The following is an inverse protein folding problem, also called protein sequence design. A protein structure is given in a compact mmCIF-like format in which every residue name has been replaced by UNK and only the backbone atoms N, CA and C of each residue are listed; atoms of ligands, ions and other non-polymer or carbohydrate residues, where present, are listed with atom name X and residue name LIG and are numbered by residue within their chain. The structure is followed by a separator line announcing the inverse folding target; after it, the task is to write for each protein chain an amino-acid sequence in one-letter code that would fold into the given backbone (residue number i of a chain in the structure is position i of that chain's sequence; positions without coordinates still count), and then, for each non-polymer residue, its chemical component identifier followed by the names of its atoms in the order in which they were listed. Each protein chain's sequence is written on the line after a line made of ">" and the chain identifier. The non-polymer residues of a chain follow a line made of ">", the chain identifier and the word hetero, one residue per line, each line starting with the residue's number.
data_IF_985473792701
#
_entry.id   IF_985473792701
#
_cell.length_a   1.000
_cell.length_b   1.000
_cell.length_c   1.000
_cell.angle_alpha   90.00
_cell.angle_beta   90.00
_cell.angle_gamma   90.00
#
_symmetry.space_group_name_H-M   'P 1'
#
loop_
_entity.id
_entity.type
_entity.pdbx_description
1 polymer ?
#
# COMPACT_ATOMS: atom_id res chain seq x y z
N UNK A 1 -17.07 -21.42 5.24
CA UNK A 1 -17.66 -19.87 4.79
C UNK A 1 -16.74 -20.07 3.64
N UNK A 2 -16.96 -20.61 2.20
CA UNK A 2 -16.35 -19.80 1.16
C UNK A 2 -17.03 -19.03 0.33
N UNK A 3 -16.56 -17.56 1.21
CA UNK A 3 -16.94 -16.37 -0.10
C UNK A 3 -17.37 -16.68 -1.42
N UNK A 4 -18.74 -16.74 -2.22
CA UNK A 4 -18.98 -16.81 -3.13
C UNK A 4 -18.11 -15.85 -4.09
N UNK A 5 -18.21 -16.87 -5.05
CA UNK A 5 -17.10 -15.96 -6.35
C UNK A 5 -17.82 -15.11 -7.43
N UNK A 6 -18.37 -14.32 -6.72
CA UNK A 6 -18.56 -13.15 -7.54
C UNK A 6 -17.68 -12.27 -8.15
N UNK A 7 -17.01 -12.55 -8.66
CA UNK A 7 -16.06 -11.81 -9.75
C UNK A 7 -16.72 -10.63 -10.01
N UNK A 8 -16.31 -9.34 -9.48
CA UNK A 8 -16.50 -7.95 -10.25
C UNK A 8 -15.98 -7.37 -11.12
N UNK A 9 -15.91 -7.76 -12.33
CA UNK A 9 -14.99 -7.41 -13.59
C UNK A 9 -14.52 -6.09 -13.67
N UNK A 10 -15.42 -5.31 -12.95
CA UNK A 10 -15.16 -3.44 -12.81
C UNK A 10 -14.45 -3.38 -11.92
N UNK A 11 -14.50 -4.00 -10.68
CA UNK A 11 -13.58 -4.45 -9.46
C UNK A 11 -12.08 -4.64 -9.83
N UNK A 12 -12.22 -5.58 -11.01
CA UNK A 12 -11.04 -6.15 -10.92
C UNK A 12 -10.07 -4.97 -11.63
N UNK A 13 -10.73 -4.29 -12.59
CA UNK A 13 -10.09 -3.34 -13.48
C UNK A 13 -9.62 -1.77 -12.90
N UNK A 14 -10.61 -1.88 -11.73
CA UNK A 14 -10.22 -0.84 -10.50
C UNK A 14 -8.80 -0.90 -10.01
N UNK A 15 -8.45 -2.41 -9.67
CA UNK A 15 -7.41 -3.08 -9.26
C UNK A 15 -6.81 -2.68 -9.78
N UNK A 16 -6.79 -3.37 -11.04
CA UNK A 16 -5.37 -3.43 -12.15
C UNK A 16 -5.30 -2.11 -12.25
N UNK A 17 -5.48 -0.72 -12.60
CA UNK A 17 -5.51 0.16 -12.76
C UNK A 17 -4.51 0.97 -11.78
N UNK A 18 -5.23 0.79 -10.71
CA UNK A 18 -4.58 1.28 -9.63
C UNK A 18 -3.22 0.90 -9.35
N UNK A 19 -3.28 -0.82 -9.46
CA UNK A 19 -1.43 -1.19 -9.11
C UNK A 19 -1.13 -0.23 -10.24
N UNK A 20 -0.94 -0.37 -11.72
CA UNK A 20 -0.22 0.62 -12.56
C UNK A 20 0.27 1.91 -11.99
N UNK A 21 -0.93 2.60 -11.80
CA UNK A 21 -0.57 4.02 -11.40
C UNK A 21 -0.15 4.16 -10.21
N UNK A 22 -0.44 2.95 -9.18
CA UNK A 22 0.69 3.60 -8.09
C UNK A 22 1.82 2.67 -8.36
N UNK A 23 2.42 1.85 -9.29
CA UNK A 23 3.45 1.60 -9.70
C UNK A 23 4.50 2.66 -10.23
N UNK A 24 3.85 3.21 -10.98
CA UNK A 24 4.46 4.36 -11.99
C UNK A 24 4.30 5.31 -10.66
N UNK A 25 3.87 5.90 -9.91
CA UNK A 25 4.27 6.74 -8.97
C UNK A 25 4.93 6.72 -8.32
N UNK A 26 5.36 5.38 -7.63
CA UNK A 26 6.45 5.19 -6.82
C UNK A 26 7.99 5.11 -7.75
N UNK A 27 7.93 4.80 -8.84
CA UNK A 27 8.95 4.53 -9.81
C UNK A 27 9.67 6.08 -10.31
N UNK A 28 8.70 7.14 -10.66
CA UNK A 28 8.96 8.49 -10.43
C UNK A 28 9.18 9.26 -9.32
N UNK A 29 8.57 9.09 -8.46
CA UNK A 29 9.30 9.17 -6.92
C UNK A 29 10.51 8.75 -6.39
N UNK A 30 10.65 7.38 -6.77
CA UNK A 30 11.75 7.15 -6.07
C UNK A 30 13.37 8.12 -7.35
N UNK A 31 12.88 8.18 -8.22
CA UNK A 31 13.62 8.93 -9.74
C UNK A 31 14.01 10.30 -9.01
N UNK A 32 12.84 11.13 -8.61
CA UNK A 32 12.54 12.23 -8.09
C UNK A 32 13.42 12.44 -6.91
N UNK A 33 13.32 11.28 -6.14
CA UNK A 33 14.03 11.63 -4.56
C UNK A 33 15.63 11.50 -4.63
N UNK A 34 16.07 11.32 -5.62
CA UNK A 34 17.39 11.06 -6.11
C UNK A 34 18.49 12.72 -6.27
N UNK A 35 16.65 13.64 -6.43
CA UNK A 35 17.27 15.30 -7.07
C UNK A 35 16.80 15.87 -5.89
N UNK A 36 15.59 15.43 -5.63
CA UNK A 36 14.72 16.26 -4.54
C UNK A 36 15.00 16.23 -3.05
N UNK A 37 15.68 14.78 -3.10
CA UNK A 37 15.18 14.00 -1.47
C UNK A 37 14.09 13.02 -1.42
N UNK A 38 14.18 12.60 -0.70
CA UNK A 38 12.78 11.54 -0.16
C UNK A 38 11.71 12.58 0.86
N UNK A 39 12.08 13.34 1.29
CA UNK A 39 11.29 13.77 2.34
C UNK A 39 10.11 15.07 1.49
N UNK A 40 11.14 15.36 0.69
CA UNK A 40 10.18 16.83 -0.40
C UNK A 40 9.64 16.37 -1.30
N UNK A 41 9.91 15.01 -1.75
CA UNK A 41 9.04 14.29 -2.75
C UNK A 41 7.67 13.90 -1.54
N UNK A 42 7.69 13.39 -0.84
CA UNK A 42 6.27 12.84 -0.27
C UNK A 42 5.34 14.42 0.28
N UNK A 43 6.21 15.28 0.66
CA UNK A 43 5.58 16.59 1.41
C UNK A 43 4.64 17.15 -0.12
N UNK A 44 5.83 16.90 -1.42
CA UNK A 44 4.94 17.56 -2.58
C UNK A 44 3.91 16.86 -3.14
N UNK A 45 3.98 15.62 -3.13
CA UNK A 45 2.58 14.48 -3.48
C UNK A 45 1.54 14.84 -2.21
N UNK A 46 2.14 14.99 -1.44
CA UNK A 46 0.80 15.71 -0.38
C UNK A 46 0.30 16.97 -0.52
N UNK A 47 0.83 18.01 -0.72
CA UNK A 47 0.07 18.77 -0.91
C UNK A 47 -0.18 19.17 -2.68
N UNK A 48 0.18 17.90 -3.53
CA UNK A 48 -0.71 18.46 -4.82
C UNK A 48 -1.61 17.22 -4.81
N UNK A 49 -1.85 16.77 -4.08
CA UNK A 49 -2.65 15.39 -3.75
C UNK A 49 -4.25 16.43 -2.65
N UNK A 50 -3.91 16.91 -2.01
CA UNK A 50 -4.73 17.64 -0.96
C UNK A 50 -5.85 18.48 -1.36
N UNK A 51 -5.78 18.97 -2.33
CA UNK A 51 -7.18 19.54 -3.33
C UNK A 51 -8.07 18.85 -3.63
N UNK A 52 -7.53 17.62 -4.65
CA UNK A 52 -8.16 16.71 -4.73
C UNK A 52 -8.85 15.95 -3.53
N UNK A 53 -8.35 15.47 -2.37
CA UNK A 53 -8.41 14.68 -1.14
C UNK A 53 -9.41 15.29 -0.35
N UNK A 54 -9.40 16.60 -0.09
CA UNK A 54 -10.02 17.41 0.52
C UNK A 54 -11.41 17.72 -0.15
N UNK A 55 -11.64 17.92 -0.99
CA UNK A 55 -12.69 17.84 -2.03
C UNK A 55 -13.79 16.07 -1.65
N UNK A 56 -12.69 15.39 -1.96
CA UNK A 56 -13.38 13.82 -1.51
C UNK A 56 -14.03 13.87 -0.30
N UNK A 57 -12.76 13.73 0.68
CA UNK A 57 -13.03 14.21 2.27
C UNK A 57 -14.46 14.97 2.44
N UNK A 58 -14.95 15.74 2.04
CA UNK A 58 -16.00 16.61 2.36
C UNK A 58 -17.17 16.11 1.46
N UNK A 59 -17.03 15.59 0.51
CA UNK A 59 -18.04 14.82 -0.60
C UNK A 59 -18.40 13.29 0.21
N UNK A 60 -17.72 12.76 1.06
CA UNK A 60 -17.70 11.03 1.48
C UNK A 60 -17.47 11.69 2.97
N UNK A 61 -17.86 12.87 3.54
CA UNK A 61 -17.87 13.11 4.90
C UNK A 61 -19.65 12.65 5.64
N UNK A 62 -19.40 12.02 6.79
CA UNK A 62 -20.55 11.52 7.41
C UNK A 62 -21.66 12.63 7.67
N UNK A 63 -22.80 12.30 7.51
CA UNK A 63 -23.38 13.47 8.26
C UNK A 63 -23.52 14.17 9.87
N UNK A 64 -22.38 13.55 10.67
CA UNK A 64 -22.13 13.53 11.77
C UNK A 64 -21.19 13.10 12.02
N UNK A 65 -19.60 13.12 12.96
CA UNK A 65 -18.50 12.74 13.69
C UNK A 65 -18.93 12.31 15.19
N UNK A 66 -20.08 12.38 15.69
CA UNK A 66 -20.37 11.81 17.00
C UNK A 66 -20.10 10.62 17.41
N UNK A 67 -20.07 9.45 16.56
CA UNK A 67 -19.68 8.20 16.62
C UNK A 67 -18.59 8.09 16.35
N UNK A 68 -17.42 8.72 15.90
CA UNK A 68 -16.07 8.69 15.92
C UNK A 68 -15.30 8.26 17.42
N UNK A 69 -15.23 6.99 17.69
CA UNK A 69 -14.70 6.89 18.78
C UNK A 69 -13.13 7.21 18.61
N UNK A 70 -12.46 7.30 19.67
CA UNK A 70 -10.97 8.18 20.47
C UNK A 70 -9.66 6.90 18.98
N UNK A 71 -9.96 5.62 19.19
CA UNK A 71 -9.25 4.52 18.95
C UNK A 71 -9.39 4.73 17.40
N UNK A 72 -9.97 5.59 16.69
CA UNK A 72 -10.04 5.34 15.37
C UNK A 72 -9.51 7.20 14.78
N UNK A 73 -9.33 8.03 15.34
CA UNK A 73 -8.81 9.02 15.54
C UNK A 73 -6.78 9.00 15.74
N UNK A 74 -6.91 8.34 16.75
CA UNK A 74 -5.50 7.86 16.78
C UNK A 74 -4.97 6.93 15.71
N UNK A 75 -5.81 6.36 15.03
CA UNK A 75 -5.55 5.27 13.67
C UNK A 75 -5.09 6.28 12.66
N UNK A 76 -6.10 7.04 12.27
CA UNK A 76 -5.92 8.12 11.49
C UNK A 76 -4.30 9.02 11.89
N UNK A 77 -4.33 9.82 12.59
CA UNK A 77 -2.89 10.09 13.19
C UNK A 77 -1.83 9.32 13.15
N UNK A 78 -1.85 7.87 13.24
CA UNK A 78 -0.61 6.86 13.29
C UNK A 78 -0.47 6.84 11.54
N UNK A 79 -1.52 6.50 10.74
CA UNK A 79 -1.58 6.09 9.48
C UNK A 79 -0.78 7.34 8.75
N UNK A 80 -1.73 8.26 8.93
CA UNK A 80 -0.91 9.89 8.08
C UNK A 80 0.23 10.26 8.77
N UNK A 81 0.85 10.28 9.97
CA UNK A 81 2.10 10.46 10.70
C UNK A 81 3.47 9.37 10.11
N UNK A 82 2.73 8.47 10.60
CA UNK A 82 4.08 7.51 10.46
C UNK A 82 3.79 6.27 9.66
N UNK A 83 3.14 6.17 9.02
CA UNK A 83 2.87 5.10 8.03
C UNK A 83 3.18 6.16 6.63
N UNK A 84 2.43 7.32 6.78
CA UNK A 84 2.22 7.63 4.82
C UNK A 84 3.29 9.38 5.06
N UNK A 85 3.44 9.73 5.92
CA UNK A 85 4.40 10.76 6.17
C UNK A 85 5.92 9.83 6.34
N UNK A 86 6.35 9.34 7.23
CA UNK A 86 7.76 9.16 7.78
C UNK A 86 7.96 7.99 7.06
N UNK A 87 7.19 7.17 6.89
CA UNK A 87 7.31 5.75 6.36
C UNK A 87 7.80 6.04 5.10
N UNK A 88 6.60 7.17 4.50
CA UNK A 88 7.44 7.43 2.80
C UNK A 88 8.76 8.16 2.71
N UNK A 89 8.89 9.04 3.47
CA UNK A 89 10.74 9.44 3.37
C UNK A 89 11.39 8.25 3.27
N UNK A 90 11.55 7.37 4.07
CA UNK A 90 12.32 6.12 4.12
C UNK A 90 11.64 4.97 3.24
N UNK A 91 11.07 4.93 2.58
CA UNK A 91 10.12 4.49 1.81
C UNK A 91 10.82 4.88 -0.09
N UNK A 92 10.85 6.28 0.13
CA UNK A 92 11.40 6.57 -1.26
C UNK A 92 12.86 7.10 -1.49
N UNK A 93 13.83 6.75 -0.31
CA UNK A 93 15.10 7.03 -0.08
C UNK A 93 15.58 5.34 0.22
N UNK A 94 15.05 4.71 0.09
CA UNK A 94 14.92 2.89 -0.33
C UNK A 94 15.20 2.37 -1.60
N UNK A 95 13.92 2.86 -2.01
CA UNK A 95 13.68 2.83 -3.59
C UNK A 95 14.66 3.46 -4.43
N UNK A 96 15.60 4.68 -4.00
CA UNK A 96 16.42 5.64 -4.84
C UNK A 96 17.40 4.78 -4.52
N UNK A 97 18.22 3.89 -3.40
CA UNK A 97 18.96 3.70 -3.32
C UNK A 97 19.78 2.23 -3.60
N UNK A 98 18.42 1.62 -3.12
CA UNK A 98 18.65 0.32 -3.42
C UNK A 98 17.92 -0.43 -4.96
N UNK A 99 17.36 0.61 -5.60
CA UNK A 99 17.18 0.27 -7.09
C UNK A 99 15.35 -0.14 -6.93
N UNK A 100 14.33 0.57 -8.14
CA UNK A 100 12.86 0.45 -7.82
C UNK A 100 12.46 -0.77 -7.78
N UNK A 101 12.79 -1.83 -8.58
CA UNK A 101 13.14 -3.39 -8.88
C UNK A 101 13.34 -4.48 -7.44
N UNK A 102 14.49 -3.85 -7.23
CA UNK A 102 14.96 -4.75 -6.35
C UNK A 102 13.94 -4.77 -4.92
N UNK A 103 13.93 -3.42 -4.68
CA UNK A 103 13.34 -2.91 -3.10
C UNK A 103 11.87 -3.24 -3.56
N UNK A 104 10.97 -3.43 -4.43
CA UNK A 104 9.54 -3.78 -4.93
C UNK A 104 9.76 -5.18 -4.35
N UNK A 105 10.43 -6.07 -4.97
CA UNK A 105 10.87 -6.99 -4.56
C UNK A 105 10.38 -7.41 -2.90
N UNK A 106 11.07 -7.12 -2.22
CA UNK A 106 10.96 -7.06 -1.08
C UNK A 106 9.72 -6.87 -0.27
N UNK A 107 8.41 -6.06 -1.25
CA UNK A 107 7.21 -5.84 -0.66
C UNK A 107 6.81 -6.96 -0.97
N UNK A 108 7.44 -8.64 -1.57
CA UNK A 108 6.84 -9.37 -1.79
C UNK A 108 6.61 -10.20 -0.67
N UNK A 109 7.29 -9.84 0.79
CA UNK A 109 7.60 -10.42 1.94
C UNK A 109 6.91 -9.78 2.81
N UNK A 110 5.57 -8.78 2.01
CA UNK A 110 4.54 -7.97 2.98
C UNK A 110 3.73 -8.88 3.26
N UNK A 111 2.95 -9.72 2.70
CA UNK A 111 2.03 -10.63 3.00
C UNK A 111 2.36 -11.62 4.39
N UNK A 112 3.67 -11.92 4.38
CA UNK A 112 3.87 -13.07 5.22
C UNK A 112 3.63 -12.10 6.93
N UNK A 113 4.27 -10.61 6.32
CA UNK A 113 4.81 -10.31 7.50
C UNK A 113 3.29 -9.91 7.86
N UNK A 114 2.30 -9.03 7.17
CA UNK A 114 1.08 -9.01 7.50
C UNK A 114 0.39 -10.23 8.30
N UNK A 115 -0.16 -11.33 7.64
CA UNK A 115 -0.40 -12.71 8.12
C UNK A 115 0.49 -13.28 9.81
N UNK A 116 1.78 -13.05 9.72
CA UNK A 116 2.13 -13.22 11.28
C UNK A 116 1.97 -12.13 11.93
N UNK A 117 1.97 -10.77 11.54
CA UNK A 117 1.55 -9.51 12.75
C UNK A 117 -0.01 -10.10 13.06
N UNK A 118 -0.90 -10.23 12.02
CA UNK A 118 -2.24 -10.85 12.04
C UNK A 118 -2.69 -11.44 13.16
N UNK A 119 -1.45 -12.93 13.12
CA UNK A 119 -1.46 -13.88 14.18
C UNK A 119 -1.10 -13.25 15.86
N UNK A 120 0.30 -12.73 15.51
CA UNK A 120 0.52 -12.58 16.64
C UNK A 120 0.20 -11.02 17.47
N UNK A 121 -0.20 -10.40 16.84
CA UNK A 121 -0.57 -9.00 17.53
C UNK A 121 -2.39 -8.87 17.63
N UNK A 122 -2.69 -9.34 16.71
CA UNK A 122 -4.22 -9.33 16.52
C UNK A 122 -5.08 -10.55 16.81
N UNK A 123 -4.07 -11.32 17.24
CA UNK A 123 -4.69 -13.25 17.37
C UNK A 123 -5.61 -13.73 16.31
N UNK A 124 -5.36 -13.15 14.67
CA UNK A 124 -6.57 -13.76 14.26
C UNK A 124 -6.21 -14.95 14.07
N UNK A 125 -6.96 -15.82 13.39
CA UNK A 125 -6.22 -17.36 13.19
C UNK A 125 -5.97 -17.10 11.72
N UNK A 126 -4.54 -17.90 11.14
CA UNK A 126 -3.92 -17.60 10.30
C UNK A 126 -4.18 -19.22 9.65
N UNK A 127 -5.37 -19.72 9.03
CA UNK A 127 -5.21 -21.08 8.16
C UNK A 127 -3.56 -20.99 7.58
N UNK A 128 -3.24 -22.69 7.43
CA UNK A 128 -2.39 -23.11 6.25
C UNK A 128 -3.00 -22.64 4.58
N UNK A 129 -3.96 -22.86 4.44
CA UNK A 129 -4.64 -21.90 3.01
C UNK A 129 -4.16 -20.63 2.82
N UNK A 130 -4.33 -19.87 3.98
CA UNK A 130 -3.91 -18.55 4.01
C UNK A 130 -2.51 -18.75 3.45
N UNK A 131 -1.21 -19.42 4.32
CA UNK A 131 -0.10 -20.01 3.68
C UNK A 131 0.32 -19.99 2.36
N UNK A 132 -0.45 -21.50 2.00
CA UNK A 132 -0.36 -21.49 1.11
C UNK A 132 -0.77 -20.99 -0.52
N UNK A 133 -1.91 -19.95 -0.45
CA UNK A 133 -1.95 -19.07 -1.35
C UNK A 133 -1.43 -18.23 -1.46
N UNK A 134 -0.85 -17.50 -0.24
CA UNK A 134 0.51 -16.36 -0.67
C UNK A 134 1.40 -17.15 -1.02
N UNK A 135 2.28 -18.20 -0.58
CA UNK A 135 3.42 -18.65 -1.26
C UNK A 135 3.23 -18.65 -2.71
N UNK A 136 2.18 -19.42 -3.69
CA UNK A 136 1.78 -19.90 -4.80
C UNK A 136 1.62 -18.54 -5.31
N UNK A 137 0.91 -17.45 -4.83
CA UNK A 137 1.00 -15.82 -5.89
C UNK A 137 2.66 -15.65 -5.61
N UNK A 138 3.51 -15.54 -5.02
CA UNK A 138 4.71 -15.36 -5.09
C UNK A 138 5.95 -16.09 -5.74
N UNK A 139 5.41 -17.21 -5.89
CA UNK A 139 5.64 -18.42 -7.21
C UNK A 139 5.21 -17.88 -8.06
N UNK A 140 4.27 -17.97 -8.66
CA UNK A 140 3.49 -17.00 -9.62
C UNK A 140 4.45 -15.54 -10.49
N UNK A 141 4.69 -14.56 -9.42
CA UNK A 141 5.78 -13.70 -9.58
C UNK A 141 6.81 -13.71 -10.00
N UNK A 142 7.05 -14.82 -9.00
CA UNK A 142 9.00 -14.79 -9.62
C UNK A 142 8.89 -15.78 -11.08
N UNK A 143 8.22 -16.60 -11.21
CA UNK A 143 8.13 -17.10 -12.43
C UNK A 143 7.71 -16.03 -13.97
N UNK A 144 6.51 -15.09 -13.46
CA UNK A 144 6.68 -13.78 -14.57
C UNK A 144 7.50 -13.12 -14.63
N UNK A 145 8.72 -13.01 -13.32
CA UNK A 145 9.61 -12.07 -13.90
C UNK A 145 10.12 -13.43 -14.50
N UNK A 146 10.67 -14.23 -14.12
CA UNK A 146 12.08 -15.21 -14.67
C UNK A 146 11.96 -15.52 -16.78
N UNK A 147 10.65 -14.78 -17.00
CA UNK A 147 10.12 -15.02 -18.34
C UNK A 147 9.79 -13.94 -18.81
N UNK A 148 9.87 -12.63 -18.18
CA UNK A 148 9.98 -11.74 -19.06
C UNK A 148 11.32 -10.60 -19.07
N UNK A 149 12.29 -11.57 -19.07
CA UNK A 149 13.62 -11.99 -19.29
C UNK A 149 13.65 -11.94 -20.54
#
# INVERSE_FOLDING_TARGET
>A
LSQGLTASATGDILMFLAVIICGLGYAEGAKLSRTLGGWQVICWALVLSLPVMASLAVYCAPSSFANINPPAWLGLAYVSLFSMLIGFVFWYRGLAQGGIAAVGQLQLLQPFFGLALAATLLHETVSIGMFAVTGAVILCVIAAKKFAR
#
